data_IF_096702671660
#
_entry.id   IF_096702671660
#
_cell.length_a   1.000
_cell.length_b   1.000
_cell.length_c   1.000
_cell.angle_alpha   90.00
_cell.angle_beta   90.00
_cell.angle_gamma   90.00
#
_symmetry.space_group_name_H-M   'P 1'
#
loop_
_entity.id
_entity.type
_entity.pdbx_description
1 polymer ?
#
# COMPACT_ATOMS: atom_id res chain seq x y z
N UNK A 1 16.54 -6.52 38.83
CA UNK A 1 16.78 -5.29 38.23
C UNK A 1 15.24 -4.35 38.29
N UNK A 2 14.89 -3.67 39.06
CA UNK A 2 13.46 -3.23 39.41
C UNK A 2 13.18 -2.14 38.60
N UNK A 3 12.46 -2.36 37.36
CA UNK A 3 12.50 -1.57 36.24
C UNK A 3 10.90 -0.59 37.19
N UNK A 4 11.22 0.82 36.98
CA UNK A 4 10.36 2.02 37.44
C UNK A 4 8.76 2.33 36.83
N UNK A 5 7.67 2.02 37.22
CA UNK A 5 6.65 2.08 36.66
C UNK A 5 6.31 3.37 35.97
N UNK A 6 7.39 4.57 36.60
CA UNK A 6 7.61 5.47 35.56
C UNK A 6 8.33 5.29 34.15
N UNK A 7 9.35 4.67 34.00
CA UNK A 7 10.06 4.16 33.36
C UNK A 7 9.40 3.54 32.34
N UNK A 8 8.22 2.43 32.55
CA UNK A 8 7.79 1.75 31.94
C UNK A 8 6.66 2.07 31.46
N UNK A 9 6.34 3.01 32.04
CA UNK A 9 5.04 4.44 31.58
C UNK A 9 5.70 5.46 30.02
N UNK A 10 6.86 5.53 31.10
CA UNK A 10 7.22 5.92 29.43
C UNK A 10 7.66 5.57 27.93
N UNK A 11 8.29 4.67 28.50
CA UNK A 11 8.32 3.43 27.16
C UNK A 11 7.28 3.05 26.64
N UNK A 12 6.30 2.95 26.98
CA UNK A 12 4.75 3.04 26.43
C UNK A 12 3.84 4.17 25.79
N UNK A 13 4.62 4.97 26.47
CA UNK A 13 4.36 6.79 25.74
C UNK A 13 4.64 7.03 24.94
N UNK A 14 6.81 6.94 24.63
CA UNK A 14 7.52 7.12 23.34
C UNK A 14 6.93 6.00 22.42
N UNK A 15 6.10 4.61 22.56
CA UNK A 15 6.28 3.69 21.86
C UNK A 15 5.17 3.73 20.48
N UNK A 16 3.76 5.27 20.75
CA UNK A 16 3.06 5.16 19.97
C UNK A 16 3.66 6.17 18.54
N UNK A 17 4.38 6.34 18.74
CA UNK A 17 4.68 6.63 17.38
C UNK A 17 5.64 6.45 16.81
N UNK A 18 5.57 4.96 17.25
CA UNK A 18 6.64 3.90 16.50
C UNK A 18 5.68 2.88 15.23
N UNK A 19 4.64 2.68 15.80
CA UNK A 19 3.59 1.71 15.19
C UNK A 19 3.50 2.09 13.92
N UNK A 20 3.15 3.59 13.01
CA UNK A 20 2.88 3.68 11.79
C UNK A 20 3.97 3.54 11.14
N UNK A 21 4.99 3.78 11.87
CA UNK A 21 6.71 3.13 11.18
C UNK A 21 6.44 1.73 11.12
N UNK A 22 6.89 0.91 11.93
CA UNK A 22 6.46 -0.60 12.30
C UNK A 22 5.48 -0.79 10.70
N UNK A 23 3.87 -0.14 10.88
CA UNK A 23 2.80 -0.99 9.97
C UNK A 23 2.80 -0.94 8.80
N UNK A 24 4.00 0.69 8.07
CA UNK A 24 4.28 0.72 6.76
C UNK A 24 6.20 0.02 6.35
N UNK A 25 6.59 -0.16 7.10
CA UNK A 25 7.40 -1.55 7.29
C UNK A 25 6.99 -2.47 7.00
N UNK A 26 6.10 -3.31 7.75
CA UNK A 26 5.60 -4.81 7.40
C UNK A 26 4.64 -4.65 6.05
N UNK A 27 4.32 -3.35 5.87
CA UNK A 27 3.20 -3.88 4.09
C UNK A 27 4.87 -3.45 3.25
N UNK A 28 5.77 -2.74 3.37
CA UNK A 28 6.66 -2.76 2.17
C UNK A 28 7.34 -4.34 2.56
N UNK A 29 7.51 -5.07 3.28
CA UNK A 29 7.97 -6.51 3.56
C UNK A 29 6.78 -7.36 2.62
N UNK A 30 5.45 -7.03 2.97
CA UNK A 30 4.49 -8.19 2.53
C UNK A 30 4.53 -7.72 0.73
N UNK A 31 4.26 -6.42 0.39
CA UNK A 31 4.83 -6.30 -1.08
C UNK A 31 5.70 -6.86 -1.55
N UNK A 32 6.83 -6.54 -1.55
CA UNK A 32 7.63 -7.65 -1.83
C UNK A 32 8.04 -9.34 -1.94
N UNK A 33 7.45 -9.73 -0.84
CA UNK A 33 6.88 -11.30 -0.68
C UNK A 33 5.79 -11.76 -0.94
N UNK A 34 4.88 -11.22 -1.59
CA UNK A 34 3.51 -11.67 -2.54
C UNK A 34 3.87 -11.18 -3.89
N UNK A 35 3.53 -12.44 -4.83
CA UNK A 35 3.65 -12.45 -5.99
C UNK A 35 3.22 -11.15 -6.78
N UNK A 36 3.43 -11.09 -7.88
CA UNK A 36 2.42 -9.93 -8.68
C UNK A 36 1.49 -11.03 -8.99
N UNK A 37 0.15 -9.84 -8.83
CA UNK A 37 -0.94 -9.98 -9.65
C UNK A 37 -1.13 -9.87 -10.93
N UNK A 38 -2.02 -10.37 -11.74
CA UNK A 38 -2.03 -10.48 -13.09
C UNK A 38 -3.39 -9.83 -13.55
N UNK A 39 -4.39 -10.09 -12.71
CA UNK A 39 -5.83 -9.88 -12.92
C UNK A 39 -6.46 -9.41 -12.02
N UNK A 40 -7.44 -8.74 -11.45
CA UNK A 40 -8.60 -7.99 -10.76
C UNK A 40 -9.80 -8.54 -10.46
N UNK A 41 -10.16 -9.61 -10.12
CA UNK A 41 -11.38 -10.14 -10.43
C UNK A 41 -12.77 -8.91 -10.05
N UNK A 42 -12.29 -8.31 -8.59
CA UNK A 42 -13.17 -7.06 -8.12
C UNK A 42 -13.36 -5.69 -9.29
N UNK A 43 -12.28 -5.51 -10.17
CA UNK A 43 -12.62 -4.67 -10.95
C UNK A 43 -12.88 -5.08 -12.32
N UNK A 44 -12.55 -6.22 -12.50
CA UNK A 44 -12.67 -6.91 -13.71
C UNK A 44 -11.53 -6.24 -14.91
N UNK A 45 -10.32 -6.05 -14.72
CA UNK A 45 -9.31 -5.55 -15.30
C UNK A 45 -7.80 -6.28 -14.90
N UNK A 46 -6.62 -6.20 -15.75
CA UNK A 46 -5.43 -7.20 -16.18
C UNK A 46 -4.94 -5.35 -15.36
N UNK A 47 -4.11 -5.89 -14.08
CA UNK A 47 -3.24 -4.92 -13.58
C UNK A 47 -2.41 -4.63 -14.23
N UNK A 48 -1.45 -3.17 -13.53
CA UNK A 48 -0.21 -2.71 -14.50
C UNK A 48 1.04 -4.06 -13.56
N UNK A 49 1.78 -4.31 -14.40
CA UNK A 49 2.82 -5.14 -14.30
C UNK A 49 4.41 -4.26 -14.57
N UNK A 50 5.36 -4.85 -13.77
CA UNK A 50 6.67 -4.15 -14.15
C UNK A 50 6.89 -3.55 -14.86
N UNK A 51 7.24 -2.13 -14.98
CA UNK A 51 7.36 -1.69 -16.33
C UNK A 51 8.67 -1.67 -17.12
N UNK A 52 8.65 -1.54 -17.94
CA UNK A 52 10.09 -2.62 -19.07
C UNK A 52 10.88 -0.69 -19.22
N UNK A 53 11.85 -0.78 -18.76
CA UNK A 53 12.85 0.01 -18.61
C UNK A 53 12.84 0.87 -19.95
N UNK A 54 12.80 1.70 -20.37
CA UNK A 54 12.86 2.46 -22.07
C UNK A 54 12.83 4.06 -21.46
N UNK A 55 14.49 4.23 -22.24
CA UNK A 55 14.77 5.48 -21.81
C UNK A 55 14.07 6.81 -22.74
N UNK A 56 13.03 6.84 -23.62
CA UNK A 56 12.07 7.24 -24.16
C UNK A 56 11.11 7.62 -23.23
N UNK A 57 10.74 6.38 -22.66
CA UNK A 57 9.31 6.86 -21.61
C UNK A 57 9.76 7.54 -20.25
N UNK A 58 11.26 7.33 -19.75
CA UNK A 58 11.81 8.36 -18.85
C UNK A 58 11.65 9.33 -19.13
N UNK A 59 12.19 9.80 -20.49
CA UNK A 59 12.61 11.32 -20.80
C UNK A 59 11.08 11.84 -20.91
N UNK A 60 10.26 11.31 -21.33
CA UNK A 60 8.77 12.02 -21.13
C UNK A 60 8.12 11.64 -20.32
N UNK A 61 8.36 11.68 -19.17
CA UNK A 61 7.36 10.83 -17.99
C UNK A 61 6.22 10.18 -17.63
N UNK A 62 6.40 9.43 -18.88
CA UNK A 62 5.31 8.37 -18.87
C UNK A 62 6.00 7.24 -18.11
N UNK A 63 6.93 6.91 -17.87
CA UNK A 63 7.84 6.02 -17.10
C UNK A 63 7.22 5.83 -15.79
N UNK A 64 7.26 6.84 -14.74
CA UNK A 64 6.87 7.57 -13.58
C UNK A 64 5.60 6.82 -13.49
N UNK A 65 5.03 7.49 -14.32
CA UNK A 65 2.97 6.79 -14.34
C UNK A 65 2.53 5.66 -14.61
N UNK A 66 3.62 4.61 -15.09
CA UNK A 66 3.22 3.19 -15.05
C UNK A 66 4.15 2.50 -14.26
N UNK A 67 5.19 2.95 -13.33
CA UNK A 67 5.93 2.82 -12.16
C UNK A 67 4.57 2.95 -10.90
N UNK A 68 4.12 3.82 -10.72
CA UNK A 68 3.19 4.52 -9.77
C UNK A 68 1.60 3.85 -10.05
N UNK A 69 1.31 3.27 -11.34
CA UNK A 69 0.15 2.18 -11.26
C UNK A 69 0.66 0.94 -10.87
N UNK A 70 1.69 0.49 -11.47
CA UNK A 70 2.62 -1.02 -10.86
C UNK A 70 2.36 -0.99 -9.52
N UNK A 71 2.83 0.03 -8.66
CA UNK A 71 2.90 -0.21 -7.19
C UNK A 71 1.67 0.33 -6.21
N UNK A 72 0.59 0.65 -7.01
CA UNK A 72 -0.44 0.96 -6.51
C UNK A 72 -1.29 -0.20 -6.86
N UNK A 73 -1.41 -1.34 -8.51
CA UNK A 73 -1.96 -2.45 -8.28
C UNK A 73 -1.35 -3.45 -7.56
N UNK A 74 -0.38 -3.55 -7.22
CA UNK A 74 0.35 -4.49 -6.60
C UNK A 74 0.48 -4.15 -5.03
N UNK A 75 -0.22 -3.40 -4.46
CA UNK A 75 -0.15 -3.13 -3.09
C UNK A 75 -0.83 -3.91 -2.31
N UNK A 76 -0.50 -4.19 -1.08
CA UNK A 76 -0.62 -5.39 -0.43
C UNK A 76 -2.59 -5.16 0.24
N UNK A 77 -3.54 -6.32 0.38
CA UNK A 77 -4.71 -5.84 0.64
C UNK A 77 -5.31 -4.87 -0.09
N UNK A 78 -5.48 -4.39 -1.28
CA UNK A 78 -5.58 -3.73 -2.45
C UNK A 78 -7.31 -4.39 -2.88
N UNK A 79 -7.41 -5.24 -2.40
CA UNK A 79 -9.08 -5.52 -2.64
C UNK A 79 -9.62 -5.07 -1.74
N UNK A 80 -9.28 -4.94 -0.37
CA UNK A 80 -10.40 -4.37 0.83
C UNK A 80 -10.60 -3.00 0.42
N UNK A 81 -9.55 -2.10 -0.30
CA UNK A 81 -9.41 -0.72 -0.50
C UNK A 81 -10.19 -0.55 -2.01
N UNK A 82 -10.28 -1.57 -2.76
CA UNK A 82 -11.51 -1.50 -4.22
C UNK A 82 -12.38 -1.31 -3.19
N UNK A 83 -13.34 -2.86 -2.19
CA UNK A 83 -14.33 -2.74 -1.63
C UNK A 83 -14.92 -1.81 -1.09
N UNK A 84 -14.04 -1.15 -0.37
CA UNK A 84 -14.67 0.36 0.51
C UNK A 84 -14.71 1.51 -0.57
N UNK A 85 -13.92 1.45 -1.55
CA UNK A 85 -14.10 2.55 -2.83
C UNK A 85 -15.38 2.37 -3.55
N UNK A 86 -15.65 1.05 -4.12
CA UNK A 86 -16.95 0.57 -4.45
C UNK A 86 -18.44 0.91 -3.84
N UNK A 87 -18.21 0.40 -2.55
CA UNK A 87 -19.35 1.01 -1.32
C UNK A 87 -19.58 2.49 -1.36
N UNK A 88 -18.05 3.03 -1.13
CA UNK A 88 -18.38 4.76 -1.29
C UNK A 88 -19.13 4.88 -2.46
N UNK A 89 -18.64 4.85 -3.28
CA UNK A 89 -18.98 5.38 -4.56
C UNK A 89 -21.06 5.03 -5.18
N UNK A 90 -21.14 3.90 -4.27
CA UNK A 90 -22.58 3.48 -4.03
C UNK A 90 -23.76 4.31 -3.51
N UNK A 91 -22.94 4.61 -2.34
CA UNK A 91 -23.50 5.67 -1.30
C UNK A 91 -23.37 6.75 -1.85
N UNK A 92 -22.39 6.98 -2.50
CA UNK A 92 -22.57 8.71 -2.89
C UNK A 92 -23.11 9.19 -3.77
N UNK A 93 -23.23 7.88 -4.96
CA UNK A 93 -24.12 8.09 -6.03
C UNK A 93 -25.47 7.40 -6.80
N UNK A 94 -25.99 6.59 -5.15
CA UNK A 94 -27.27 6.35 -5.20
C UNK A 94 -27.86 7.36 -4.26
N UNK A 95 -28.02 8.82 -5.32
CA UNK A 95 -28.86 9.90 -4.79
C UNK A 95 -29.15 9.82 -6.31
#
# INVERSE_FOLDING_TARGET
MRINSKKKLALIQNGWGMLPFLLILALFILHLALPDKTFSQEERRYLAQWPVFDIETVLNGSYESKVEAYFSDQFPFRDVWVHIQEGSNQILFDR
#
